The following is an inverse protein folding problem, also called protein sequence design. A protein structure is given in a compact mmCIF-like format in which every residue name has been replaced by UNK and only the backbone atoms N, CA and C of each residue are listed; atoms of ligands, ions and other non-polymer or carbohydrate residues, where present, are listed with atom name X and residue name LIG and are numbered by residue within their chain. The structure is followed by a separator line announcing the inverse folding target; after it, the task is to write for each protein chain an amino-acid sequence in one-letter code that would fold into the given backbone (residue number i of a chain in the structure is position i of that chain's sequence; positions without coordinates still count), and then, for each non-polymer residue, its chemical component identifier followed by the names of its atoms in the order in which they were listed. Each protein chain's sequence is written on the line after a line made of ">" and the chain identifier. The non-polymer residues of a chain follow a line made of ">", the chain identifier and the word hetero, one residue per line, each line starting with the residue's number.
data_IF_873284129471
#
_entry.id   IF_873284129471
#
_cell.length_a   1.000
_cell.length_b   1.000
_cell.length_c   1.000
_cell.angle_alpha   90.00
_cell.angle_beta   90.00
_cell.angle_gamma   90.00
#
_symmetry.space_group_name_H-M   'P 1'
#
loop_
_entity.id
_entity.type
_entity.pdbx_description
1 polymer ?
#
# COMPACT_ATOMS: atom_id res chain seq x y z
N UNK A 1 -49.06 -29.22 8.81
CA UNK A 1 -49.87 -28.94 7.23
C UNK A 1 -49.77 -27.42 6.58
N UNK A 2 -48.82 -27.63 5.27
CA UNK A 2 -48.81 -28.49 4.44
C UNK A 2 -47.56 -27.84 3.59
N UNK A 3 -46.41 -29.07 3.61
CA UNK A 3 -45.89 -29.19 2.16
C UNK A 3 -44.57 -28.97 1.30
N UNK A 4 -44.04 -29.08 1.51
CA UNK A 4 -42.32 -29.44 0.27
C UNK A 4 -42.97 -29.41 -0.94
N UNK A 5 -42.47 -28.93 -1.74
CA UNK A 5 -41.45 -29.67 -2.82
C UNK A 5 -41.23 -28.37 -4.09
N UNK A 6 -40.27 -28.91 -5.07
CA UNK A 6 -38.96 -28.42 -5.41
C UNK A 6 -38.57 -27.76 -6.30
N UNK A 7 -37.25 -27.26 -6.68
CA UNK A 7 -35.94 -27.14 -7.90
C UNK A 7 -36.48 -27.53 -9.39
N UNK A 8 -35.92 -26.04 -9.77
CA UNK A 8 -35.65 -26.34 -11.56
C UNK A 8 -34.15 -25.88 -11.83
N UNK A 9 -33.28 -26.69 -12.02
CA UNK A 9 -31.86 -26.20 -12.44
C UNK A 9 -32.23 -26.30 -13.72
N UNK A 10 -31.39 -25.19 -14.67
CA UNK A 10 -31.52 -24.62 -15.92
C UNK A 10 -29.90 -24.61 -15.95
N UNK A 11 -29.22 -25.61 -17.10
CA UNK A 11 -27.76 -25.76 -17.62
C UNK A 11 -27.62 -24.30 -19.01
N UNK A 12 -26.88 -23.76 -18.82
CA UNK A 12 -26.06 -22.82 -19.28
C UNK A 12 -25.61 -23.64 -20.32
N UNK A 13 -26.05 -23.73 -22.05
CA UNK A 13 -25.32 -24.32 -23.28
C UNK A 13 -24.32 -24.11 -23.57
N UNK A 14 -22.68 -24.10 -24.02
CA UNK A 14 -21.86 -23.65 -24.41
C UNK A 14 -21.84 -23.64 -26.21
N UNK A 15 -22.28 -22.69 -26.81
CA UNK A 15 -21.62 -22.85 -28.52
C UNK A 15 -20.42 -22.00 -28.81
N UNK A 16 -19.64 -22.66 -29.04
CA UNK A 16 -17.92 -22.53 -29.49
C UNK A 16 -18.03 -22.41 -30.58
N UNK A 17 -17.80 -21.45 -31.50
CA UNK A 17 -18.37 -21.08 -33.23
C UNK A 17 -16.77 -21.12 -33.57
N UNK A 18 -16.15 -22.38 -34.16
CA UNK A 18 -14.82 -22.27 -34.84
C UNK A 18 -15.09 -22.02 -36.14
N UNK A 19 -14.77 -20.77 -36.40
CA UNK A 19 -14.37 -20.49 -37.42
C UNK A 19 -12.96 -20.53 -38.49
N UNK A 20 -13.17 -21.30 -39.20
CA UNK A 20 -11.05 -21.54 -40.05
C UNK A 20 -11.28 -20.43 -41.40
N UNK A 21 -9.81 -19.65 -41.13
CA UNK A 21 -9.52 -19.22 -42.36
C UNK A 21 -8.40 -20.29 -42.83
N UNK A 22 -8.97 -20.29 -44.16
CA UNK A 22 -8.03 -20.85 -44.96
C UNK A 22 -7.14 -20.09 -45.92
N UNK A 23 -5.72 -20.70 -46.28
CA UNK A 23 -5.15 -20.02 -46.84
C UNK A 23 -4.79 -19.38 -48.00
N UNK A 24 -4.41 -18.33 -48.03
CA UNK A 24 -4.28 -17.86 -49.17
C UNK A 24 -2.49 -17.46 -49.57
N UNK A 25 -1.99 -18.26 -50.44
CA UNK A 25 -0.90 -18.02 -51.07
C UNK A 25 -0.52 -17.47 -52.36
N UNK A 26 -0.20 -16.31 -52.30
CA UNK A 26 0.73 -15.78 -54.07
C UNK A 26 1.74 -14.88 -53.68
N UNK A 27 2.96 -15.10 -53.74
CA UNK A 27 3.66 -15.26 -54.88
C UNK A 27 4.62 -13.76 -55.45
N UNK A 28 5.61 -13.44 -54.74
CA UNK A 28 6.69 -12.87 -54.94
C UNK A 28 6.79 -12.43 -56.29
N UNK A 29 7.48 -11.45 -56.78
CA UNK A 29 8.34 -11.28 -57.74
C UNK A 29 9.53 -10.66 -57.29
N UNK A 30 10.53 -10.70 -57.63
CA UNK A 30 12.29 -10.36 -57.22
C UNK A 30 12.17 -8.87 -58.54
N UNK A 31 12.98 -7.69 -58.23
CA UNK A 31 13.81 -7.15 -58.99
C UNK A 31 15.62 -6.71 -58.05
N UNK A 32 16.14 -6.53 -58.88
CA UNK A 32 17.58 -6.45 -58.45
C UNK A 32 18.05 -4.87 -58.64
N UNK A 33 18.94 -4.22 -57.56
CA UNK A 33 20.02 -2.86 -57.77
C UNK A 33 19.66 -2.08 -58.17
N UNK A 34 20.07 -0.48 -57.94
CA UNK A 34 21.63 -0.55 -57.54
C UNK A 34 21.58 1.61 -56.67
N UNK A 35 22.55 1.52 -56.30
CA UNK A 35 23.09 2.78 -55.52
C UNK A 35 22.71 4.00 -55.51
N UNK A 36 23.14 4.90 -55.02
CA UNK A 36 23.27 6.02 -54.60
C UNK A 36 22.68 7.19 -55.24
N UNK A 37 21.97 7.95 -54.55
CA UNK A 37 22.85 9.53 -54.29
C UNK A 37 21.59 10.76 -53.52
N UNK A 38 22.19 11.13 -52.58
CA UNK A 38 21.26 12.70 -51.99
C UNK A 38 21.48 13.91 -52.33
N UNK A 39 20.91 14.66 -53.05
CA UNK A 39 21.01 16.00 -52.06
C UNK A 39 19.66 16.57 -52.10
N UNK A 40 20.01 17.37 -50.79
CA UNK A 40 19.27 18.97 -50.46
C UNK A 40 17.74 19.28 -50.92
N UNK A 41 16.97 19.60 -49.65
CA UNK A 41 16.00 21.22 -49.05
C UNK A 41 16.06 21.86 -50.47
N UNK A 42 15.18 22.41 -51.10
CA UNK A 42 14.71 24.15 -50.95
C UNK A 42 13.54 24.38 -49.98
N UNK A 43 13.11 24.61 -49.08
CA UNK A 43 11.52 25.67 -48.67
C UNK A 43 11.49 26.66 -49.78
N UNK A 44 10.38 26.86 -50.14
CA UNK A 44 9.44 28.46 -49.76
C UNK A 44 8.49 28.45 -49.86
N UNK A 45 7.68 28.94 -48.81
CA UNK A 45 6.25 29.55 -48.85
C UNK A 45 5.17 29.98 -49.14
N UNK A 46 4.28 29.69 -48.28
CA UNK A 46 2.61 30.52 -48.59
C UNK A 46 2.59 31.99 -49.37
N UNK A 47 1.55 32.55 -50.31
CA UNK A 47 0.54 32.77 -49.71
C UNK A 47 -1.06 32.56 -50.06
N UNK A 48 -2.25 32.84 -49.28
CA UNK A 48 -3.55 33.57 -49.55
C UNK A 48 -4.19 33.73 -50.82
N UNK A 49 -5.17 33.01 -51.14
CA UNK A 49 -6.42 33.86 -50.93
C UNK A 49 -7.73 33.44 -51.49
N UNK A 50 -8.74 33.38 -50.31
CA UNK A 50 -10.11 34.05 -50.61
C UNK A 50 -10.75 32.79 -51.86
N UNK A 51 -12.21 33.11 -51.74
CA UNK A 51 -13.37 33.43 -51.95
C UNK A 51 -14.02 32.33 -51.80
N UNK A 52 -15.90 32.59 -51.57
CA UNK A 52 -16.83 31.98 -51.98
C UNK A 52 -17.56 30.84 -51.28
N UNK A 53 -18.77 30.54 -50.56
CA UNK A 53 -20.19 31.95 -50.43
C UNK A 53 -20.95 31.48 -49.64
N UNK A 54 -22.26 32.07 -48.77
CA UNK A 54 -22.90 31.64 -47.80
C UNK A 54 -24.30 31.09 -48.59
N UNK A 55 -24.67 30.17 -47.67
CA UNK A 55 -26.43 30.28 -47.56
C UNK A 55 -26.65 29.87 -46.96
N UNK A 56 -28.13 30.97 -46.17
CA UNK A 56 -28.78 31.22 -44.94
C UNK A 56 -29.59 30.30 -44.67
N UNK A 57 -29.84 29.57 -43.72
CA UNK A 57 -31.09 28.55 -43.20
C UNK A 57 -31.25 29.70 -41.84
N UNK A 58 -32.22 30.45 -41.81
CA UNK A 58 -32.87 31.37 -40.46
C UNK A 58 -33.12 30.61 -39.53
N UNK A 59 -32.81 30.42 -38.14
CA UNK A 59 -33.53 29.93 -36.96
C UNK A 59 -34.36 31.30 -36.36
N UNK A 60 -35.10 31.07 -35.42
CA UNK A 60 -35.55 32.68 -35.24
C UNK A 60 -35.12 32.87 -34.13
N UNK A 61 -34.95 34.37 -33.87
CA UNK A 61 -34.45 34.94 -32.63
C UNK A 61 -35.29 35.21 -31.38
N UNK A 62 -34.87 34.25 -30.27
CA UNK A 62 -35.47 34.83 -29.36
C UNK A 62 -34.77 36.04 -28.84
N UNK A 63 -35.78 37.36 -28.96
CA UNK A 63 -35.24 38.67 -28.04
C UNK A 63 -35.60 38.70 -27.05
N UNK A 64 -35.05 38.04 -25.93
CA UNK A 64 -35.66 38.28 -24.92
C UNK A 64 -34.15 38.82 -24.26
N UNK A 65 -34.17 39.67 -22.93
CA UNK A 65 -33.37 40.68 -22.63
C UNK A 65 -32.08 39.72 -21.56
N UNK A 66 -30.91 39.67 -22.34
CA UNK A 66 -29.96 38.95 -21.75
C UNK A 66 -29.20 39.30 -21.41
N UNK A 67 -30.42 39.31 -19.71
CA UNK A 67 -29.43 39.30 -18.14
C UNK A 67 -28.44 38.79 -18.33
N UNK A 68 -27.60 39.54 -17.77
CA UNK A 68 -26.04 38.74 -18.28
C UNK A 68 -25.81 38.68 -16.74
N UNK A 69 -26.44 37.49 -16.36
CA UNK A 69 -26.06 36.79 -15.37
C UNK A 69 -24.86 37.09 -14.81
N UNK A 70 -24.09 38.20 -14.14
CA UNK A 70 -22.60 38.79 -13.38
C UNK A 70 -22.46 37.09 -12.84
N UNK A 71 -21.80 36.74 -13.02
CA UNK A 71 -21.08 35.47 -12.30
C UNK A 71 -20.32 35.50 -11.30
N UNK A 72 -21.11 35.85 -10.14
CA UNK A 72 -20.60 36.24 -8.92
C UNK A 72 -19.78 35.72 -8.30
N UNK A 73 -18.21 36.25 -8.06
CA UNK A 73 -17.31 35.88 -7.74
C UNK A 73 -17.18 35.66 -6.22
N UNK A 74 -17.24 34.19 -6.13
CA UNK A 74 -17.39 33.31 -4.95
C UNK A 74 -15.97 33.81 -3.95
N UNK A 75 -16.35 34.58 -3.27
CA UNK A 75 -15.25 35.09 -2.29
C UNK A 75 -14.85 33.47 -1.24
N UNK A 76 -15.36 32.61 -1.33
CA UNK A 76 -14.75 31.21 -0.25
C UNK A 76 -14.30 30.65 -0.74
N UNK A 77 -13.16 30.48 -0.25
CA UNK A 77 -11.72 30.04 -0.50
C UNK A 77 -12.09 28.59 -0.77
N UNK A 78 -11.65 28.10 -1.60
CA UNK A 78 -11.94 26.62 -1.75
C UNK A 78 -10.89 25.92 -0.04
N UNK A 79 -12.20 25.18 -0.25
CA UNK A 79 -11.67 24.00 1.06
C UNK A 79 -10.47 23.30 0.72
N UNK A 80 -9.14 23.79 1.31
CA UNK A 80 -7.76 22.95 0.68
C UNK A 80 -7.82 21.37 1.61
N UNK A 81 -7.68 19.94 0.09
CA UNK A 81 -7.76 19.14 0.80
C UNK A 81 -6.30 18.50 0.71
N UNK A 82 -5.42 17.90 1.87
CA UNK A 82 -4.37 17.26 2.02
C UNK A 82 -3.59 16.24 1.10
N UNK A 83 -3.36 16.09 -0.10
CA UNK A 83 -2.72 14.79 -1.51
C UNK A 83 -1.63 14.16 -0.31
N UNK A 84 -1.75 13.28 0.13
CA UNK A 84 -0.92 12.31 1.35
C UNK A 84 -0.06 11.01 0.00
N UNK A 85 0.72 10.87 0.06
CA UNK A 85 1.94 9.79 0.19
C UNK A 85 1.77 8.70 1.32
N UNK A 86 0.95 7.37 1.40
CA UNK A 86 1.29 6.42 2.02
C UNK A 86 2.60 6.36 2.29
N UNK A 87 3.42 6.09 1.69
CA UNK A 87 4.76 5.37 1.97
C UNK A 87 5.84 6.26 2.43
N UNK A 88 5.24 7.56 2.31
CA UNK A 88 5.71 8.68 3.12
C UNK A 88 5.59 8.70 4.63
N UNK A 89 4.31 8.23 5.27
CA UNK A 89 4.21 7.97 6.65
C UNK A 89 5.24 7.40 7.68
N UNK A 90 5.15 8.08 8.81
CA UNK A 90 5.95 7.95 9.74
C UNK A 90 6.14 6.56 10.12
N UNK A 91 7.24 5.67 9.52
CA UNK A 91 7.35 4.43 10.15
C UNK A 91 7.57 4.02 11.73
N UNK A 92 8.37 5.00 12.43
CA UNK A 92 8.38 5.13 13.83
C UNK A 92 6.84 5.16 14.94
N UNK A 93 5.87 5.78 14.04
CA UNK A 93 5.02 5.76 14.74
C UNK A 93 3.84 4.46 14.85
N UNK A 94 3.94 3.81 12.89
CA UNK A 94 3.42 2.61 13.00
C UNK A 94 4.01 1.78 13.28
N UNK A 95 3.43 0.89 13.93
CA UNK A 95 3.54 -1.04 14.71
C UNK A 95 4.15 -1.50 13.40
N UNK A 96 5.15 -2.34 13.59
CA UNK A 96 5.44 -3.11 12.42
C UNK A 96 4.91 -3.70 11.77
N UNK A 97 5.03 -3.88 10.71
CA UNK A 97 3.93 -5.10 9.70
C UNK A 97 4.46 -6.40 9.75
N UNK A 98 3.23 -7.19 9.80
CA UNK A 98 3.53 -8.72 10.98
C UNK A 98 3.92 -9.37 9.81
N UNK A 99 4.23 -8.94 8.14
CA UNK A 99 5.03 -9.86 7.07
C UNK A 99 6.33 -9.73 6.88
N UNK A 100 6.24 -8.20 7.24
CA UNK A 100 7.89 -7.12 7.30
C UNK A 100 7.58 -6.77 5.78
N UNK A 101 8.81 -5.86 5.24
CA UNK A 101 8.76 -5.33 4.20
C UNK A 101 9.03 -6.51 2.80
N UNK A 102 8.64 -6.26 1.67
CA UNK A 102 9.01 -7.70 0.52
C UNK A 102 10.27 -7.11 -0.27
N UNK A 103 11.01 -8.06 0.31
CA UNK A 103 12.13 -8.40 -0.34
C UNK A 103 12.60 -8.16 -1.69
N UNK A 104 11.35 -8.64 -2.89
CA UNK A 104 11.48 -8.87 -4.31
C UNK A 104 10.95 -7.97 -4.58
N UNK A 105 10.89 -7.14 -5.79
CA UNK A 105 10.34 -6.14 -5.95
C UNK A 105 9.74 -4.75 -5.15
N UNK A 106 10.97 -4.61 -4.32
CA UNK A 106 10.88 -3.11 -3.13
C UNK A 106 9.83 -2.55 -3.85
N UNK A 107 9.75 -1.82 -5.35
CA UNK A 107 9.04 -0.61 -5.46
C UNK A 107 7.44 -1.50 -5.16
N UNK A 108 6.60 -2.16 -4.89
CA UNK A 108 5.69 -2.42 -4.04
C UNK A 108 5.41 -2.43 -2.95
N UNK A 109 6.37 -2.11 -2.23
CA UNK A 109 6.01 -1.82 -1.13
C UNK A 109 5.85 -0.30 -0.30
N UNK A 110 5.96 0.42 -1.78
CA UNK A 110 5.75 1.95 -1.78
C UNK A 110 4.01 2.21 -2.24
N UNK A 111 3.20 0.91 -2.62
CA UNK A 111 2.05 1.38 -2.63
C UNK A 111 0.71 0.11 -2.59
N UNK A 112 -0.16 0.06 -3.04
CA UNK A 112 -1.24 -1.22 -3.47
C UNK A 112 -0.78 -2.19 -4.36
N UNK A 113 -0.28 -3.27 -4.06
CA UNK A 113 0.24 -4.34 -5.50
C UNK A 113 -0.41 -5.47 -5.28
N UNK A 114 -1.18 -6.01 -3.98
CA UNK A 114 -1.77 -7.01 -3.88
C UNK A 114 -1.03 -8.02 -4.20
N UNK A 115 -1.26 -9.18 -4.30
CA UNK A 115 0.35 -10.41 -4.52
C UNK A 115 0.93 -9.99 -5.95
N UNK A 116 0.84 -9.31 -6.19
CA UNK A 116 1.14 -8.91 -8.01
C UNK A 116 2.55 -8.49 -8.35
N UNK A 117 3.96 -9.14 -8.29
CA UNK A 117 5.07 -8.59 -8.79
C UNK A 117 5.64 -9.05 -9.98
N UNK A 118 6.98 -8.39 -10.19
CA UNK A 118 7.51 -8.69 -11.32
C UNK A 118 7.76 -10.05 -11.50
N UNK A 119 7.69 -10.86 -12.74
CA UNK A 119 7.94 -12.21 -13.23
C UNK A 119 8.41 -12.41 -13.76
N UNK A 120 9.75 -13.83 -13.78
CA UNK A 120 11.05 -13.64 -14.99
C UNK A 120 10.44 -15.24 -15.81
N UNK A 121 11.40 -15.21 -16.87
CA UNK A 121 11.13 -16.09 -18.16
C UNK A 121 12.02 -15.99 -19.20
N UNK A 122 11.71 -16.86 -19.78
CA UNK A 122 12.22 -17.13 -21.06
C UNK A 122 11.21 -17.06 -22.23
N UNK A 123 11.42 -16.32 -23.62
CA UNK A 123 10.96 -15.84 -24.56
C UNK A 123 11.82 -17.60 -25.17
N UNK A 124 10.80 -17.88 -25.85
CA UNK A 124 11.28 -18.96 -26.42
C UNK A 124 10.88 -19.10 -27.75
N UNK A 125 12.14 -19.17 -28.36
CA UNK A 125 12.43 -18.84 -30.48
C UNK A 125 11.42 -20.57 -31.10
N UNK A 126 10.26 -20.88 -31.77
CA UNK A 126 9.87 -21.72 -31.84
C UNK A 126 10.35 -22.65 -32.99
N UNK A 127 11.40 -22.04 -34.14
CA UNK A 127 12.40 -22.15 -34.95
C UNK A 127 13.67 -23.53 -34.73
N UNK A 128 14.10 -22.78 -33.38
CA UNK A 128 15.52 -22.79 -33.22
C UNK A 128 15.97 -23.52 -31.19
N UNK A 129 14.41 -23.43 -30.62
CA UNK A 129 14.26 -23.38 -29.42
C UNK A 129 15.36 -22.56 -28.27
N UNK A 130 15.75 -21.32 -28.75
CA UNK A 130 16.45 -20.75 -28.28
C UNK A 130 15.81 -20.09 -27.52
N UNK A 131 16.75 -20.02 -25.94
CA UNK A 131 15.96 -19.44 -24.71
C UNK A 131 16.03 -18.01 -24.42
N UNK A 132 15.68 -16.81 -24.69
CA UNK A 132 16.13 -15.75 -24.23
C UNK A 132 15.43 -15.32 -22.47
N UNK A 133 15.94 -14.35 -22.05
CA UNK A 133 15.23 -14.25 -20.73
C UNK A 133 14.35 -13.18 -21.10
N UNK A 134 13.05 -13.00 -20.19
CA UNK A 134 12.08 -12.01 -20.02
C UNK A 134 11.52 -11.85 -18.89
N UNK A 135 11.00 -10.37 -18.92
CA UNK A 135 9.99 -10.20 -17.67
C UNK A 135 8.86 -9.70 -17.64
N UNK A 136 7.91 -9.91 -16.85
CA UNK A 136 6.33 -9.52 -17.14
C UNK A 136 6.15 -8.72 -15.59
N UNK A 137 5.68 -7.50 -16.34
CA UNK A 137 5.47 -6.70 -15.02
C UNK A 137 3.98 -6.66 -14.71
N UNK A 138 3.44 -6.50 -13.94
CA UNK A 138 1.96 -5.78 -13.80
C UNK A 138 1.67 -4.41 -13.92
N UNK A 139 0.22 -4.62 -14.36
CA UNK A 139 -0.54 -3.47 -15.03
C UNK A 139 -0.41 -1.97 -13.78
N UNK A 140 0.49 -1.54 -13.62
CA UNK A 140 0.85 -0.24 -12.63
C UNK A 140 -0.13 1.21 -13.41
N UNK A 141 -0.73 1.39 -12.10
CA UNK A 141 -1.42 2.88 -12.29
C UNK A 141 -1.47 3.64 -11.13
N UNK A 142 -1.26 5.24 -11.31
CA UNK A 142 -1.73 6.13 -9.81
C UNK A 142 -2.83 6.59 -9.93
N UNK A 143 -3.28 6.72 -8.99
CA UNK A 143 -4.88 7.15 -8.84
C UNK A 143 -4.60 7.65 -7.49
N UNK A 144 -5.68 8.73 -7.23
CA UNK A 144 -6.20 9.70 -5.89
C UNK A 144 -7.15 9.22 -5.57
N UNK A 145 -7.79 8.54 -4.38
CA UNK A 145 -8.54 8.50 -3.59
C UNK A 145 -9.16 9.32 -2.96
N UNK A 146 -10.54 9.99 -2.73
CA UNK A 146 -10.52 10.60 -1.33
C UNK A 146 -11.04 9.49 -0.63
N UNK A 147 -10.46 9.61 0.91
CA UNK A 147 -11.21 9.18 2.08
C UNK A 147 -12.02 10.15 2.86
N UNK A 148 -12.79 10.23 3.50
CA UNK A 148 -14.01 10.95 4.10
C UNK A 148 -13.67 10.64 5.71
N UNK A 149 -12.94 9.61 5.64
CA UNK A 149 -12.40 9.32 7.31
C UNK A 149 -10.98 10.41 7.95
N UNK A 150 -10.53 10.16 6.92
CA UNK A 150 -9.45 11.22 7.02
C UNK A 150 -9.52 12.58 6.40
N UNK A 151 -10.40 13.19 5.97
CA UNK A 151 -10.72 14.16 5.06
C UNK A 151 -9.35 15.03 4.05
N UNK A 152 -8.91 13.69 4.05
CA UNK A 152 -7.52 13.66 2.81
C UNK A 152 -7.78 12.88 1.28
N UNK A 153 -6.85 13.58 0.89
CA UNK A 153 -6.79 12.82 -0.68
C UNK A 153 -5.62 11.63 -0.78
N UNK A 154 -5.57 10.36 -0.77
CA UNK A 154 -4.67 9.06 -0.67
C UNK A 154 -4.39 9.17 -2.16
N UNK A 155 -3.08 9.54 -3.02
CA UNK A 155 -2.65 9.32 -3.83
C UNK A 155 -1.59 8.15 -3.80
N UNK A 156 -2.24 7.07 -4.11
CA UNK A 156 -1.34 5.74 -4.53
C UNK A 156 -0.80 5.00 -5.61
N UNK A 157 0.26 4.44 -5.73
CA UNK A 157 0.37 3.50 -6.97
C UNK A 157 -0.31 2.02 -6.92
N UNK A 158 -1.07 1.71 -8.18
CA UNK A 158 -2.12 0.32 -7.53
C UNK A 158 -1.68 -0.68 -9.14
N UNK A 159 -2.33 -1.82 -8.80
CA UNK A 159 -2.85 -2.34 -9.85
C UNK A 159 -3.72 -2.34 -10.40
N UNK A 160 -4.18 -2.74 -11.90
CA UNK A 160 -5.34 -3.04 -12.10
C UNK A 160 -6.40 -3.75 -11.63
N UNK A 161 -6.12 -4.82 -10.73
CA UNK A 161 -6.34 -5.98 -10.19
C UNK A 161 -6.88 -5.60 -8.88
N UNK A 162 -6.46 -4.67 -7.81
CA UNK A 162 -6.57 -3.79 -6.95
C UNK A 162 -7.58 -2.73 -7.32
N UNK A 163 -7.71 -1.81 -8.34
CA UNK A 163 -8.33 -1.16 -8.80
C UNK A 163 -9.70 -1.41 -9.07
N UNK A 164 -9.86 -2.43 -9.46
CA UNK A 164 -11.72 -3.26 -9.74
C UNK A 164 -11.60 -3.97 -8.09
N UNK A 165 -11.07 -4.45 -7.42
CA UNK A 165 -11.40 -4.51 -5.82
C UNK A 165 -11.74 -3.29 -5.38
N UNK A 166 -10.99 -2.17 -5.56
CA UNK A 166 -11.38 -1.45 -4.57
C UNK A 166 -13.05 -0.79 -5.00
N UNK A 167 -13.31 -0.71 -6.42
CA UNK A 167 -14.31 -0.66 -7.18
C UNK A 167 -15.10 -1.51 -6.59
N UNK A 168 -15.27 -2.42 -6.33
CA UNK A 168 -16.11 -3.69 -6.01
C UNK A 168 -16.52 -3.78 -4.52
N UNK A 169 -15.88 -3.21 -4.29
CA UNK A 169 -15.76 -3.00 -2.06
C UNK A 169 -16.24 -1.24 -2.17
N UNK A 170 -16.52 -0.76 -2.88
CA UNK A 170 -17.30 0.48 -2.80
C UNK A 170 -16.34 1.94 -2.13
N UNK A 171 -14.76 1.19 -2.18
CA UNK A 171 -14.30 2.24 -1.41
C UNK A 171 -12.63 2.01 -1.10
N UNK A 172 -11.35 3.15 -0.95
CA UNK A 172 -10.28 2.42 -0.51
C UNK A 172 -10.56 1.79 0.79
N UNK A 173 -11.33 2.39 1.47
CA UNK A 173 -10.91 2.17 3.45
C UNK A 173 -11.77 0.88 3.74
N UNK A 174 -12.90 0.49 2.81
CA UNK A 174 -13.31 -0.77 3.00
C UNK A 174 -12.43 -1.90 2.43
N UNK A 175 -11.81 -1.44 1.39
CA UNK A 175 -10.66 -2.45 0.96
C UNK A 175 -9.49 -2.35 1.70
N UNK A 176 -9.26 -1.58 2.51
CA UNK A 176 -7.85 -1.66 3.60
C UNK A 176 -8.04 -2.31 4.86
N UNK A 177 -9.37 -1.94 5.61
CA UNK A 177 -10.25 -2.55 6.97
C UNK A 177 -10.38 -3.56 6.66
N UNK A 178 -10.32 -4.54 6.02
CA UNK A 178 -11.28 -5.96 5.19
C UNK A 178 -10.19 -6.92 6.10
N UNK A 179 -10.56 -7.42 7.29
CA UNK A 179 -9.84 -8.71 8.38
C UNK A 179 -9.67 -9.67 8.25
N UNK A 180 -9.37 -10.31 6.56
CA UNK A 180 -9.05 -11.36 6.19
C UNK A 180 -7.78 -11.58 5.56
N UNK A 181 -6.99 -12.28 6.57
CA UNK A 181 -5.39 -12.45 6.53
C UNK A 181 -5.05 -12.25 4.84
N UNK A 182 -5.29 -12.91 4.11
CA UNK A 182 -4.69 -12.67 2.74
C UNK A 182 -5.30 -11.09 1.95
N UNK A 183 -5.75 -10.14 2.66
CA UNK A 183 -6.21 -9.30 2.46
C UNK A 183 -4.78 -8.27 2.72
N UNK A 184 -4.61 -8.79 4.52
CA UNK A 184 -3.50 -8.09 5.07
C UNK A 184 -2.14 -8.66 3.75
N UNK A 185 -2.07 -9.72 3.87
CA UNK A 185 -0.42 -10.03 3.28
C UNK A 185 -0.97 -9.25 1.83
N UNK A 186 -2.01 -8.70 1.28
CA UNK A 186 -1.69 -7.86 -0.24
C UNK A 186 -1.61 -6.65 0.16
N UNK A 187 -1.72 -5.83 1.40
CA UNK A 187 -1.68 -4.72 1.75
C UNK A 187 -0.11 -4.41 1.45
N UNK A 188 0.70 -4.84 1.70
CA UNK A 188 2.56 -4.52 2.12
C UNK A 188 2.25 -3.66 3.14
N UNK A 189 3.48 -2.80 3.22
CA UNK A 189 3.96 -2.08 4.28
C UNK A 189 2.88 -0.68 4.23
N UNK A 190 3.41 0.27 2.92
CA UNK A 190 2.50 1.39 2.75
C UNK A 190 0.87 1.28 3.24
N UNK A 191 0.32 -0.27 2.43
CA UNK A 191 -1.46 -0.43 2.90
C UNK A 191 -1.74 -0.46 4.55
N UNK A 192 -0.67 -1.29 5.25
CA UNK A 192 -0.38 -1.36 6.54
C UNK A 192 -0.06 0.17 7.49
N UNK A 193 0.61 0.31 7.09
CA UNK A 193 0.56 2.47 7.51
C UNK A 193 -0.95 3.08 7.06
N UNK A 194 -1.46 2.81 6.09
CA UNK A 194 -2.49 3.52 5.47
C UNK A 194 -3.71 3.01 6.96
N UNK A 195 -3.92 1.68 7.14
CA UNK A 195 -4.75 0.59 7.72
C UNK A 195 -4.48 1.15 9.31
N UNK A 196 -4.01 1.43 9.96
CA UNK A 196 -3.34 1.64 10.81
C UNK A 196 -3.92 3.18 11.54
N UNK A 197 -3.48 4.37 10.45
CA UNK A 197 -3.84 5.37 10.44
C UNK A 197 -5.49 5.66 10.41
N UNK A 198 -6.06 4.69 9.48
CA UNK A 198 -7.57 4.24 9.40
C UNK A 198 -7.99 4.08 10.89
N UNK A 199 -7.18 3.21 11.50
CA UNK A 199 -8.11 2.58 12.79
C UNK A 199 -8.16 3.80 13.67
N UNK A 200 -7.37 4.80 13.45
CA UNK A 200 -7.34 5.27 14.67
C UNK A 200 -8.34 7.10 14.72
N UNK A 201 -8.82 7.20 13.47
CA UNK A 201 -9.80 7.68 13.23
C UNK A 201 -11.31 7.45 14.17
N UNK A 202 -12.01 8.45 14.78
CA UNK A 202 -13.27 8.68 15.46
C UNK A 202 -14.15 8.08 14.79
N UNK A 203 -14.28 8.27 13.35
CA UNK A 203 -15.53 7.76 12.46
C UNK A 203 -15.16 5.73 12.64
N UNK A 204 -14.02 5.77 12.16
CA UNK A 204 -13.63 3.66 12.06
C UNK A 204 -13.78 3.57 13.51
N UNK A 205 -13.43 4.05 15.01
CA UNK A 205 -13.33 3.89 16.27
C UNK A 205 -14.92 3.19 16.24
N UNK A 206 -15.83 4.39 15.71
CA UNK A 206 -17.49 3.96 16.26
C UNK A 206 -17.62 2.84 15.46
N UNK A 207 -17.78 2.89 14.29
CA UNK A 207 -17.92 2.02 13.26
C UNK A 207 -17.61 0.66 13.56
N UNK A 208 -16.61 0.10 14.23
CA UNK A 208 -15.76 -0.86 15.16
C UNK A 208 -16.87 -0.73 16.75
N UNK A 209 -17.17 -0.07 16.82
CA UNK A 209 -18.02 -0.20 18.56
C UNK A 209 -19.22 -0.94 17.75
N UNK A 210 -20.29 0.12 16.76
CA UNK A 210 -21.55 -0.84 15.93
C UNK A 210 -21.23 -2.19 15.98
N UNK A 211 -20.02 -2.62 15.39
CA UNK A 211 -19.83 -3.76 14.84
C UNK A 211 -19.63 -4.42 16.17
N UNK A 212 -18.63 -3.95 17.18
CA UNK A 212 -18.77 -5.04 18.40
C UNK A 212 -20.16 -4.68 19.14
N UNK A 213 -21.06 -4.12 19.01
CA UNK A 213 -22.47 -4.45 19.78
C UNK A 213 -23.28 -5.03 19.08
N UNK A 214 -22.93 -5.27 17.64
CA UNK A 214 -23.74 -6.21 16.90
C UNK A 214 -23.52 -7.54 17.47
N UNK A 215 -22.26 -7.74 17.59
CA UNK A 215 -21.81 -9.30 17.69
C UNK A 215 -21.88 -9.66 19.47
N UNK A 216 -21.80 -8.85 20.55
CA UNK A 216 -22.15 -8.94 22.06
C UNK A 216 -21.28 -8.78 22.55
N UNK A 217 -20.39 -8.03 22.15
CA UNK A 217 -18.94 -7.32 22.50
C UNK A 217 -19.00 -6.10 23.24
N UNK A 218 -18.57 -5.93 24.13
CA UNK A 218 -18.36 -4.62 25.03
C UNK A 218 -17.59 -3.56 24.18
N UNK A 219 -17.91 -2.10 24.41
CA UNK A 219 -17.83 -1.02 23.25
C UNK A 219 -16.38 -0.99 23.94
N UNK A 220 -15.58 -0.06 22.95
CA UNK A 220 -13.98 0.63 23.57
C UNK A 220 -14.21 1.90 23.54
N UNK A 221 -14.06 2.61 24.44
CA UNK A 221 -13.51 4.08 24.77
C UNK A 221 -13.26 4.90 23.56
N UNK A 222 -13.75 5.91 23.27
CA UNK A 222 -13.51 6.13 21.73
C UNK A 222 -12.27 7.27 22.12
N UNK A 223 -10.90 7.57 21.34
CA UNK A 223 -9.60 8.15 21.63
C UNK A 223 -9.79 9.17 20.47
N UNK A 224 -9.45 10.72 21.19
CA UNK A 224 -9.07 11.64 20.11
C UNK A 224 -7.90 11.15 19.93
N UNK A 225 -7.65 11.22 18.64
CA UNK A 225 -5.66 11.03 18.58
C UNK A 225 -5.61 11.81 17.29
N UNK A 226 -6.36 13.22 17.29
CA UNK A 226 -6.74 13.92 15.73
C UNK A 226 -5.05 14.21 15.63
N UNK A 227 -4.66 14.91 16.65
CA UNK A 227 -3.41 15.59 16.76
C UNK A 227 -1.95 14.65 16.22
N UNK A 228 -1.91 13.39 16.43
CA UNK A 228 -1.35 12.13 15.81
C UNK A 228 -1.38 12.00 14.46
N UNK A 229 -3.02 12.15 14.16
CA UNK A 229 -3.16 11.85 12.86
C UNK A 229 -2.71 13.15 11.82
N UNK A 230 -2.76 14.10 12.37
CA UNK A 230 -2.44 15.38 11.53
C UNK A 230 -1.21 15.33 11.18
N UNK A 231 -0.06 15.03 12.56
CA UNK A 231 1.23 15.11 12.25
C UNK A 231 1.43 13.99 11.11
N UNK A 232 1.09 12.54 10.87
CA UNK A 232 1.50 11.51 10.21
C UNK A 232 0.66 12.21 8.62
N UNK A 233 -0.74 12.69 8.43
CA UNK A 233 -0.58 13.34 7.11
C UNK A 233 -0.20 14.38 6.85
N UNK A 234 1.09 15.55 7.42
CA UNK A 234 1.85 16.44 7.17
C UNK A 234 2.66 15.34 6.52
N UNK A 235 3.56 14.65 7.46
CA UNK A 235 4.92 13.65 7.68
C UNK A 235 4.51 13.66 5.71
N UNK A 236 3.47 12.72 5.56
CA UNK A 236 2.85 11.64 3.74
C UNK A 236 2.65 12.86 2.80
N UNK A 237 2.54 14.19 3.07
CA UNK A 237 2.61 15.44 2.58
C UNK A 237 3.89 16.08 2.14
N UNK A 238 4.51 16.31 0.86
CA UNK A 238 5.99 16.69 0.77
C UNK A 238 5.66 17.90 0.66
N UNK A 239 6.55 18.70 1.58
CA UNK A 239 6.58 20.17 2.53
C UNK A 239 7.19 19.85 3.71
N UNK A 240 6.72 21.43 4.44
CA UNK A 240 7.37 21.53 5.57
C UNK A 240 6.53 21.09 6.50
N UNK A 241 6.66 20.61 7.64
CA UNK A 241 5.32 20.36 8.95
C UNK A 241 4.53 21.68 9.20
N UNK A 242 3.33 21.59 9.34
CA UNK A 242 2.54 22.79 10.40
C UNK A 242 3.26 22.40 11.49
N UNK A 243 2.97 24.33 12.22
CA UNK A 243 3.03 24.31 13.55
C UNK A 243 2.51 23.22 14.42
N UNK A 244 0.97 23.20 14.45
CA UNK A 244 0.67 22.14 14.83
C UNK A 244 1.39 20.61 15.09
N UNK A 245 1.91 20.27 13.78
CA UNK A 245 2.42 18.98 13.70
C UNK A 245 3.68 18.95 14.34
N UNK A 246 4.22 19.98 14.36
CA UNK A 246 5.72 20.30 15.30
C UNK A 246 5.90 19.86 16.34
N UNK A 247 4.60 20.89 17.23
CA UNK A 247 4.52 20.62 18.74
C UNK A 247 4.13 19.19 18.61
N UNK A 248 3.44 18.63 17.80
CA UNK A 248 3.31 17.48 18.14
C UNK A 248 4.43 16.24 18.13
N UNK A 249 5.18 16.03 17.24
CA UNK A 249 6.73 15.76 17.47
C UNK A 249 7.09 15.80 18.50
N UNK A 250 7.45 17.34 18.77
CA UNK A 250 8.00 17.73 20.14
C UNK A 250 7.96 16.95 21.60
N UNK A 251 6.22 17.27 21.27
CA UNK A 251 6.03 16.37 22.82
C UNK A 251 6.01 14.86 22.61
N UNK A 252 6.01 14.22 21.58
CA UNK A 252 6.77 12.72 21.24
C UNK A 252 7.75 12.54 21.59
N UNK A 253 8.90 13.19 21.11
CA UNK A 253 10.24 12.72 21.61
C UNK A 253 10.02 13.45 23.02
N UNK A 254 9.43 14.49 23.67
CA UNK A 254 9.83 14.64 25.17
C UNK A 254 9.86 13.10 25.52
N UNK A 255 8.49 12.81 25.46
CA UNK A 255 7.76 11.32 26.36
C UNK A 255 8.96 10.34 25.69
N UNK A 256 8.98 9.99 24.69
CA UNK A 256 10.09 9.14 24.37
C UNK A 256 11.38 9.13 25.19
N UNK A 257 11.73 10.48 25.06
CA UNK A 257 12.76 10.36 26.34
C UNK A 257 12.65 10.49 27.88
N UNK A 258 11.75 10.74 28.18
CA UNK A 258 11.45 10.92 29.51
C UNK A 258 10.76 9.20 30.12
N UNK A 259 10.55 8.32 29.17
CA UNK A 259 10.50 7.10 28.81
C UNK A 259 11.56 6.15 28.93
N UNK A 260 13.13 7.12 28.57
CA UNK A 260 14.34 6.23 28.39
C UNK A 260 14.92 7.01 29.59
N UNK A 261 14.46 7.53 30.72
CA UNK A 261 15.44 7.45 31.95
C UNK A 261 15.46 6.23 32.21
N UNK A 262 16.34 5.34 32.19
CA UNK A 262 16.93 4.34 33.14
C UNK A 262 17.72 4.80 34.37
N UNK A 263 16.80 4.46 35.19
CA UNK A 263 16.63 5.10 36.28
C UNK A 263 18.29 4.66 36.96
N UNK A 264 18.45 5.95 37.64
CA UNK A 264 20.13 5.89 38.04
C UNK A 264 20.45 4.89 38.37
N UNK A 265 21.27 3.94 37.83
CA UNK A 265 21.57 2.62 38.05
C UNK A 265 22.54 2.87 39.10
N UNK A 266 22.03 2.66 40.20
CA UNK A 266 22.96 2.49 41.45
C UNK A 266 24.28 1.89 41.87
N UNK A 267 24.49 1.42 40.42
CA UNK A 267 26.18 0.96 40.01
C UNK A 267 27.15 1.85 40.74
N UNK A 268 27.21 2.98 41.33
CA UNK A 268 27.89 3.71 42.39
C UNK A 268 27.82 2.87 43.74
N UNK A 269 26.74 1.92 44.11
CA UNK A 269 26.77 1.59 45.64
C UNK A 269 27.08 0.16 44.83
N UNK A 270 27.40 -0.72 44.50
CA UNK A 270 27.74 -1.85 43.90
C UNK A 270 29.57 -1.82 43.47
N UNK A 271 29.95 -1.52 43.71
CA UNK A 271 31.51 -0.90 43.58
C UNK A 271 31.83 -0.91 45.52
N UNK A 272 30.98 -1.27 46.06
CA UNK A 272 31.53 -1.83 47.49
C UNK A 272 31.07 -3.44 47.82
N UNK A 273 31.08 -3.92 46.62
CA UNK A 273 30.64 -5.73 46.98
C UNK A 273 32.22 -5.97 47.14
N UNK A 274 32.21 -6.73 48.65
CA UNK A 274 33.67 -6.68 49.04
C UNK A 274 34.27 -8.01 48.54
N UNK A 275 35.87 -7.61 47.61
CA UNK A 275 36.48 -9.10 46.88
C UNK A 275 36.69 -10.20 47.94
N UNK A 276 35.79 -10.97 47.11
CA UNK A 276 36.10 -12.68 48.43
C UNK A 276 37.31 -12.70 48.21
N UNK A 277 37.89 -13.07 50.05
CA UNK A 277 39.27 -13.37 49.92
C UNK A 277 39.81 -14.72 49.51
N UNK A 278 40.60 -15.00 48.78
CA UNK A 278 41.14 -15.96 47.77
C UNK A 278 41.08 -17.48 48.83
N UNK A 279 40.74 -17.07 49.99
CA UNK A 279 40.45 -18.23 50.79
C UNK A 279 39.19 -18.66 51.09
N UNK A 280 38.12 -17.89 50.66
CA UNK A 280 37.00 -17.94 50.07
C UNK A 280 36.13 -18.57 48.97
N UNK A 281 37.31 -18.05 48.49
CA UNK A 281 37.02 -19.02 47.03
C UNK A 281 37.84 -20.09 46.26
N UNK A 282 38.67 -20.88 47.69
CA UNK A 282 39.36 -22.00 47.82
C UNK A 282 38.10 -22.90 48.34
N UNK A 283 37.74 -22.50 49.54
CA UNK A 283 36.50 -23.17 50.31
C UNK A 283 35.66 -23.49 49.65
N UNK A 284 34.71 -22.40 48.82
CA UNK A 284 33.16 -23.13 47.58
C UNK A 284 33.97 -23.76 46.74
N UNK A 285 34.86 -23.69 46.33
CA UNK A 285 35.60 -24.85 45.52
C UNK A 285 35.72 -26.60 46.09
N UNK A 286 36.13 -26.60 47.24
CA UNK A 286 36.39 -27.30 48.42
C UNK A 286 34.78 -28.23 48.29
N UNK A 287 33.37 -27.30 48.46
CA UNK A 287 32.42 -27.76 48.22
C UNK A 287 32.09 -28.45 47.09
N UNK A 288 31.94 -27.37 46.35
CA UNK A 288 31.54 -27.99 44.88
C UNK A 288 32.38 -29.31 44.58
N UNK A 289 33.51 -29.45 45.03
CA UNK A 289 34.19 -30.73 44.92
C UNK A 289 33.54 -31.83 45.49
N UNK A 290 33.16 -31.88 47.11
CA UNK A 290 32.32 -32.53 47.72
C UNK A 290 31.15 -32.78 47.54
N UNK A 291 30.51 -32.02 46.51
CA UNK A 291 29.38 -32.41 46.32
C UNK A 291 29.00 -33.04 44.99
N UNK A 292 30.14 -32.95 44.22
CA UNK A 292 30.31 -33.69 42.83
C UNK A 292 30.87 -35.28 43.40
N UNK A 293 31.37 -34.97 44.29
CA UNK A 293 31.95 -36.35 44.63
C UNK A 293 30.87 -37.57 45.49
N UNK A 294 30.05 -36.24 46.04
CA UNK A 294 29.12 -37.35 46.94
C UNK A 294 27.94 -37.48 45.81
N UNK A 295 27.48 -37.15 45.00
CA UNK A 295 26.97 -37.21 43.37
C UNK A 295 27.41 -38.50 42.82
N UNK A 296 29.22 -38.50 42.46
CA UNK A 296 29.19 -40.06 41.82
C UNK A 296 29.12 -41.29 42.83
N UNK A 297 29.34 -40.70 44.11
CA UNK A 297 29.51 -42.12 44.99
C UNK A 297 28.07 -42.60 44.82
N UNK A 298 26.76 -41.33 45.40
CA UNK A 298 25.47 -42.26 45.51
C UNK A 298 24.93 -42.76 43.76
N UNK A 299 25.71 -42.50 42.37
CA UNK A 299 25.42 -43.14 41.04
C UNK A 299 25.96 -44.17 41.17
N UNK A 300 27.45 -44.64 41.76
CA UNK A 300 27.30 -45.98 42.15
C UNK A 300 27.20 -46.81 42.49
N UNK A 301 26.68 -46.66 43.91
CA UNK A 301 26.21 -47.96 44.73
C UNK A 301 24.15 -48.07 43.88
N UNK A 302 23.85 -47.74 42.92
CA UNK A 302 22.49 -48.01 42.27
C UNK A 302 22.83 -48.68 41.52
N UNK A 303 23.89 -49.53 41.07
CA UNK A 303 24.79 -50.35 40.24
C UNK A 303 25.24 -51.83 40.65
N UNK A 304 24.38 -52.25 41.68
CA UNK A 304 24.88 -53.71 41.90
C UNK A 304 23.85 -55.06 41.47
N UNK A 305 23.67 -55.82 41.43
CA UNK A 305 23.12 -57.07 40.51
C UNK A 305 21.93 -57.41 41.34
#
# INVERSE_FOLDING_TARGET
>A
MWTAAPLSSVPRAVSRSTTRISAFSKTIPSSSSSSSSMPSNPFPLLPSISTAARTLIGRPRCDGPILSLSRAFTTSTPQLTKTIKPHLLPTKLIPPYPFGERRVYKQSNCGLYGSARIRFGNTVMRKWNTRSPRFWRPNLHVKTFYSPALGANIKTKLTLRVLKTIRREGGIENYILKSKLARIKDLGPSGWALRWILMQTQTIQKQFNEERLALGLETKPIENRDDVIQFALDAATPGPLSTRSWATLQELRATTADAFVLGDDGSGAVEAAKELSDEDEVTLLQELEHDNVAKQNSSVSVKSP
#
